data_IF_261674050874
#
_entry.id   IF_261674050874
#
_cell.length_a   1.000
_cell.length_b   1.000
_cell.length_c   1.000
_cell.angle_alpha   90.00
_cell.angle_beta   90.00
_cell.angle_gamma   90.00
#
_symmetry.space_group_name_H-M   'P 1'
#
loop_
_entity.id
_entity.type
_entity.pdbx_description
1 polymer ?
#
# COMPACT_ATOMS: atom_id res chain seq x y z
N UNK A 1 -13.08 -0.63 -11.27
CA UNK A 1 -12.58 -1.65 -9.59
C UNK A 1 -11.77 -1.03 -9.59
N UNK A 2 -11.62 0.09 -8.27
CA UNK A 2 -10.56 0.80 -7.19
C UNK A 2 -9.25 -0.25 -7.30
N UNK A 3 -8.41 0.85 -7.34
CA UNK A 3 -6.94 0.06 -6.87
C UNK A 3 -6.34 0.37 -5.40
N UNK A 4 -5.71 0.05 -4.89
CA UNK A 4 -5.06 0.21 -3.79
C UNK A 4 -3.58 0.07 -3.82
N UNK A 5 -2.93 0.69 -3.40
CA UNK A 5 -1.45 0.86 -3.50
C UNK A 5 -1.07 0.53 -2.82
N UNK A 6 0.21 0.27 -2.95
CA UNK A 6 1.23 -0.57 -2.01
C UNK A 6 2.26 0.47 -2.14
N UNK A 7 2.89 -0.08 -0.22
CA UNK A 7 4.06 0.85 0.09
C UNK A 7 5.33 1.07 -0.78
N UNK A 8 5.61 0.03 -1.62
CA UNK A 8 6.48 -0.15 -2.87
C UNK A 8 6.28 0.52 -3.67
N UNK A 9 5.10 1.14 -4.46
CA UNK A 9 4.87 1.69 -5.47
C UNK A 9 5.07 3.27 -5.31
N UNK A 10 4.91 3.70 -3.91
CA UNK A 10 4.84 5.31 -3.36
C UNK A 10 6.26 5.37 -3.02
N UNK A 11 7.90 4.24 -2.56
CA UNK A 11 8.91 4.39 -2.70
C UNK A 11 9.17 4.35 -4.08
N UNK A 12 9.07 3.22 -5.04
CA UNK A 12 9.73 3.99 -6.28
C UNK A 12 9.38 5.12 -6.65
N UNK A 13 8.08 5.99 -6.80
CA UNK A 13 7.54 6.97 -7.39
C UNK A 13 8.50 7.86 -6.67
N UNK A 14 9.12 7.71 -5.20
CA UNK A 14 9.74 8.70 -4.77
C UNK A 14 11.32 8.59 -5.55
N UNK A 15 11.94 7.63 -5.33
CA UNK A 15 12.96 7.63 -5.95
C UNK A 15 13.01 7.84 -7.70
N UNK A 16 12.48 7.90 -8.40
CA UNK A 16 12.13 8.19 -9.87
C UNK A 16 11.06 9.06 -10.30
N UNK A 17 10.44 10.05 -9.40
CA UNK A 17 9.66 10.88 -9.79
C UNK A 17 8.54 10.68 -10.71
N UNK A 18 8.36 9.64 -10.76
CA UNK A 18 7.41 8.86 -11.94
C UNK A 18 6.59 8.19 -11.81
N UNK A 19 5.63 8.83 -10.18
CA UNK A 19 4.37 8.27 -9.71
C UNK A 19 3.46 7.73 -10.83
N UNK A 20 3.08 8.71 -11.80
CA UNK A 20 2.27 8.35 -12.72
C UNK A 20 1.83 7.15 -13.69
N UNK A 21 3.17 7.14 -14.10
CA UNK A 21 3.73 5.97 -14.71
C UNK A 21 3.75 4.73 -14.05
N UNK A 22 3.71 4.38 -12.79
CA UNK A 22 3.23 3.21 -12.50
C UNK A 22 1.83 2.63 -12.08
N UNK A 23 0.96 3.52 -12.96
CA UNK A 23 -0.58 3.74 -12.78
C UNK A 23 -0.85 3.15 -13.71
N UNK A 24 -0.95 1.85 -14.64
CA UNK A 24 -1.53 1.27 -15.67
C UNK A 24 -2.52 1.55 -16.50
N UNK A 25 -3.71 1.83 -15.68
CA UNK A 25 -5.02 2.35 -16.65
C UNK A 25 -5.41 3.58 -16.29
N UNK A 26 -5.55 4.62 -17.34
CA UNK A 26 -6.49 5.89 -17.31
C UNK A 26 -7.56 6.07 -16.66
N UNK A 27 -8.72 4.89 -16.67
CA UNK A 27 -9.68 5.30 -16.29
C UNK A 27 -10.39 4.54 -14.95
N UNK A 28 -9.29 4.20 -14.20
CA UNK A 28 -9.10 3.67 -13.31
C UNK A 28 -9.25 4.29 -11.72
N UNK A 29 -10.10 4.16 -10.53
CA UNK A 29 -9.81 4.94 -9.36
C UNK A 29 -8.51 4.38 -8.56
N UNK A 30 -7.64 5.19 -8.67
CA UNK A 30 -6.71 4.65 -6.99
C UNK A 30 -7.07 4.97 -6.19
N UNK A 31 -6.70 4.62 -4.91
CA UNK A 31 -6.52 5.00 -3.29
C UNK A 31 -5.21 4.49 -3.20
N UNK A 32 -4.90 5.19 -1.81
CA UNK A 32 -3.94 4.67 -0.63
C UNK A 32 -4.17 4.48 0.61
N UNK A 33 -4.16 3.19 1.16
CA UNK A 33 -4.61 2.23 2.09
C UNK A 33 -4.16 3.25 3.47
N UNK A 34 -4.28 3.61 4.11
CA UNK A 34 -3.82 4.20 5.21
C UNK A 34 -2.69 4.14 5.46
N UNK A 35 -2.70 2.60 6.10
CA UNK A 35 -1.48 1.48 6.19
C UNK A 35 -0.08 1.81 5.63
N UNK A 36 -0.39 2.05 4.13
CA UNK A 36 0.35 2.38 3.18
C UNK A 36 0.97 4.07 3.15
N UNK A 37 0.34 4.63 3.37
CA UNK A 37 0.80 5.93 3.68
C UNK A 37 1.50 6.06 5.02
N UNK A 38 1.14 5.42 5.95
CA UNK A 38 2.02 5.52 7.41
C UNK A 38 3.26 4.53 7.29
N UNK A 39 3.29 3.86 6.75
CA UNK A 39 4.60 3.18 6.12
C UNK A 39 5.25 3.91 5.45
N UNK A 40 5.07 5.11 4.46
CA UNK A 40 5.87 5.76 3.85
C UNK A 40 5.95 6.91 4.18
N UNK A 41 5.17 7.47 5.40
CA UNK A 41 5.43 8.33 6.18
C UNK A 41 6.66 8.61 7.02
N UNK A 42 6.68 6.99 7.93
CA UNK A 42 7.94 6.55 8.73
C UNK A 42 9.18 6.42 7.65
N UNK A 43 9.44 6.43 6.69
CA UNK A 43 10.75 6.26 6.01
C UNK A 43 10.88 7.93 5.22
N UNK A 44 9.63 8.65 5.36
CA UNK A 44 10.22 9.74 5.13
C UNK A 44 10.72 10.81 6.12
N UNK A 45 10.33 10.65 7.58
CA UNK A 45 10.87 11.35 8.53
C UNK A 45 12.57 10.08 8.86
N UNK A 46 12.88 9.21 8.57
CA UNK A 46 13.77 8.59 8.85
C UNK A 46 15.38 9.10 8.24
N UNK A 47 15.24 9.71 6.58
CA UNK A 47 17.09 10.12 6.25
C UNK A 47 17.32 11.20 7.35
N UNK A 48 18.66 11.34 7.12
CA UNK A 48 19.76 11.94 7.85
C UNK A 48 19.69 13.57 7.23
N UNK A 49 19.05 13.57 5.72
CA UNK A 49 19.45 14.61 5.12
C UNK A 49 18.44 15.56 5.28
N UNK A 50 18.07 16.59 5.77
CA UNK A 50 16.96 17.43 5.69
C UNK A 50 16.37 18.05 4.07
N UNK A 51 17.11 17.48 3.24
CA UNK A 51 16.81 17.62 1.66
C UNK A 51 15.82 16.46 1.04
N UNK A 52 16.37 15.66 1.69
CA UNK A 52 15.89 14.08 1.17
C UNK A 52 14.40 14.10 2.17
N UNK A 53 14.30 14.38 3.53
CA UNK A 53 13.09 14.43 4.00
C UNK A 53 12.27 15.09 3.68
N UNK A 54 12.85 16.89 3.26
CA UNK A 54 11.71 17.79 2.32
C UNK A 54 10.91 17.49 1.31
N UNK A 55 12.06 16.72 0.62
CA UNK A 55 11.50 15.98 -0.88
C UNK A 55 10.42 15.02 -0.61
N UNK A 56 10.30 14.14 -0.24
CA UNK A 56 9.54 12.89 0.60
C UNK A 56 8.37 13.67 1.23
N UNK A 57 8.45 14.54 2.00
CA UNK A 57 7.11 15.49 2.22
C UNK A 57 6.40 16.07 1.64
N UNK A 58 6.94 17.00 0.62
CA UNK A 58 6.47 17.40 -0.32
C UNK A 58 5.81 16.08 -1.50
N UNK A 59 6.46 14.83 -1.96
CA UNK A 59 5.80 14.52 -2.50
C UNK A 59 4.20 13.86 -1.87
N UNK A 60 4.92 13.82 -0.52
CA UNK A 60 3.01 13.36 -0.08
C UNK A 60 2.15 14.16 0.15
N UNK A 61 2.34 15.64 0.25
CA UNK A 61 1.55 16.34 0.22
C UNK A 61 0.77 16.68 -0.66
N UNK A 62 2.03 16.99 -2.25
CA UNK A 62 1.55 17.15 -3.31
C UNK A 62 0.64 16.16 -3.80
N UNK A 63 0.83 15.00 -4.19
CA UNK A 63 0.81 13.62 -4.98
C UNK A 63 -0.46 12.67 -3.74
N UNK A 64 -0.03 12.22 -2.85
CA UNK A 64 -0.61 10.79 -2.18
C UNK A 64 -1.52 11.35 -1.24
N UNK A 65 -1.60 12.51 -0.82
CA UNK A 65 -2.15 12.90 0.78
C UNK A 65 -3.99 12.71 -0.26
N UNK A 66 -4.31 13.48 -1.17
CA UNK A 66 -5.78 13.42 -1.38
C UNK A 66 -6.03 11.79 -1.89
N UNK A 67 -5.16 11.08 -2.33
CA UNK A 67 -5.54 9.78 -2.28
C UNK A 67 -5.56 8.53 -1.33
N UNK A 68 -5.38 9.01 0.34
CA UNK A 68 -5.26 7.95 0.89
C UNK A 68 -6.41 7.91 1.76
N UNK A 69 -7.20 6.56 2.26
CA UNK A 69 -8.27 6.31 2.29
C UNK A 69 -8.19 5.72 3.52
N UNK A 70 -9.30 5.57 4.89
CA UNK A 70 -9.12 5.77 5.75
C UNK A 70 -9.46 4.03 5.98
N UNK A 71 -8.82 3.63 7.20
CA UNK A 71 -8.97 1.82 7.34
C UNK A 71 -10.26 2.35 8.40
N UNK A 72 -11.29 1.00 8.29
CA UNK A 72 -12.74 1.46 8.88
C UNK A 72 -12.51 -0.34 9.45
N UNK A 73 -14.00 -0.29 10.02
CA UNK A 73 -13.89 -1.44 11.02
C UNK A 73 -14.13 -2.77 10.28
N UNK A 74 -14.60 -2.78 8.52
CA UNK A 74 -14.47 -3.74 7.48
C UNK A 74 -13.35 -4.32 7.49
N UNK A 75 -12.14 -3.34 7.13
CA UNK A 75 -10.67 -3.70 6.91
C UNK A 75 -10.30 -4.15 8.13
N UNK A 76 -10.23 -3.92 9.40
CA UNK A 76 -9.92 -4.52 10.93
C UNK A 76 -10.64 -5.64 10.53
N UNK A 77 -12.02 -6.01 10.58
CA UNK A 77 -12.24 -7.52 10.39
C UNK A 77 -11.41 -8.36 9.59
N UNK A 78 -11.62 -7.91 8.47
CA UNK A 78 -10.61 -8.61 7.10
C UNK A 78 -8.91 -9.27 7.99
N UNK A 79 -8.50 -7.91 8.30
CA UNK A 79 -7.40 -7.95 9.02
C UNK A 79 -7.34 -9.35 10.20
N UNK A 80 -8.11 -9.26 11.01
CA UNK A 80 -7.99 -10.32 12.00
C UNK A 80 -8.15 -11.36 11.48
N UNK A 81 -8.51 -11.22 10.28
CA UNK A 81 -9.33 -12.96 9.93
C UNK A 81 -8.00 -13.39 9.02
N UNK A 82 -7.45 -12.24 8.39
CA UNK A 82 -5.76 -12.79 7.68
C UNK A 82 -5.31 -12.89 8.58
N UNK A 83 -5.00 -12.56 9.64
CA UNK A 83 -3.64 -12.54 10.69
C UNK A 83 -3.78 -14.29 11.10
N UNK A 84 -5.35 -14.22 11.54
CA UNK A 84 -5.70 -15.85 12.11
C UNK A 84 -5.09 -16.98 11.30
N UNK A 85 -5.91 -16.65 10.35
CA UNK A 85 -5.51 -17.58 9.10
C UNK A 85 -3.94 -17.99 8.93
N UNK A 86 -3.41 -17.01 8.64
CA UNK A 86 -2.05 -17.00 8.21
C UNK A 86 -0.98 -17.76 9.64
N UNK A 87 -1.55 -17.83 11.09
CA UNK A 87 -0.85 -18.48 12.18
C UNK A 87 -1.34 -19.53 11.90
N UNK A 88 -2.35 -19.63 12.12
CA UNK A 88 -3.32 -21.52 11.56
C UNK A 88 -1.77 -22.23 10.41
N UNK A 89 -1.79 -21.41 9.62
CA UNK A 89 -0.76 -22.44 8.45
C UNK A 89 0.35 -22.13 9.14
N UNK A 90 1.31 -21.33 9.96
CA UNK A 90 2.59 -20.98 10.73
C UNK A 90 3.31 -20.30 9.49
N UNK A 91 2.17 -19.77 9.22
CA UNK A 91 3.51 -18.50 8.34
C UNK A 91 3.10 -16.86 8.97
N UNK A 92 3.93 -15.82 8.92
CA UNK A 92 3.70 -15.17 9.18
C UNK A 92 3.93 -13.77 8.35
N UNK A 93 3.42 -12.45 8.51
CA UNK A 93 3.65 -11.24 7.42
C UNK A 93 3.53 -10.00 8.34
N UNK A 94 4.49 -9.15 7.51
CA UNK A 94 4.82 -8.00 8.24
C UNK A 94 3.11 -7.54 8.84
N UNK A 95 2.88 -6.55 9.37
CA UNK A 95 1.85 -5.72 9.81
C UNK A 95 1.44 -5.19 8.87
N UNK A 96 2.48 -4.03 8.29
CA UNK A 96 1.68 -3.13 7.40
C UNK A 96 1.79 -3.69 6.26
N UNK A 97 2.33 -4.85 5.31
CA UNK A 97 1.75 -5.73 4.88
C UNK A 97 0.25 -6.23 4.59
N UNK A 98 0.05 -6.77 6.08
CA UNK A 98 -1.23 -7.59 6.32
C UNK A 98 -2.55 -6.46 6.56
N UNK A 99 -2.02 -5.17 6.81
CA UNK A 99 -3.25 -4.33 7.27
C UNK A 99 -2.93 -4.06 5.56
N UNK A 100 -2.25 -3.84 5.02
CA UNK A 100 -2.39 -3.34 3.53
C UNK A 100 -3.30 -3.96 2.67
N UNK A 101 -3.18 -5.94 2.90
CA UNK A 101 -3.85 -6.35 2.34
C UNK A 101 -4.94 -6.79 1.91
N UNK A 102 -5.13 -6.41 3.60
CA UNK A 102 -6.90 -6.53 4.11
C UNK A 102 -7.77 -5.60 3.79
N UNK A 103 -7.22 -4.13 3.41
CA UNK A 103 -8.11 -3.17 2.88
C UNK A 103 -8.51 -3.15 1.95
N UNK A 104 -7.36 -4.44 1.13
CA UNK A 104 -7.80 -4.30 -0.68
C UNK A 104 -9.19 -5.57 -0.65
N UNK A 105 -8.98 -6.80 0.26
CA UNK A 105 -9.62 -8.00 0.19
C UNK A 105 -10.97 -7.01 0.30
N UNK A 106 -11.26 -6.52 1.74
CA UNK A 106 -12.46 -6.49 2.80
C UNK A 106 -13.41 -5.60 1.64
N UNK A 107 -13.04 -4.63 0.38
CA UNK A 107 -13.59 -4.07 -0.64
C UNK A 107 -13.97 -4.71 -1.79
N UNK A 108 -13.07 -6.53 -1.74
CA UNK A 108 -12.82 -6.44 -3.07
C UNK A 108 -12.06 -5.75 -4.19
N UNK A 109 -11.46 -5.10 -3.93
CA UNK A 109 -10.09 -4.57 -4.80
C UNK A 109 -8.86 -4.60 -4.93
N UNK A 110 -8.77 -4.59 -6.45
CA UNK A 110 -7.10 -4.84 -6.98
C UNK A 110 -6.27 -3.79 -6.14
N UNK A 111 -5.07 -5.00 -5.48
CA UNK A 111 -3.74 -4.31 -4.91
C UNK A 111 -2.90 -4.15 -6.53
N UNK A 112 -2.39 -3.25 -6.02
CA UNK A 112 -0.82 -2.66 -7.21
C UNK A 112 0.62 -2.71 -6.39
N UNK A 113 1.58 -3.29 -6.39
CA UNK A 113 2.51 -3.58 -5.88
C UNK A 113 3.67 -3.95 -6.72
N UNK A 114 4.65 -3.80 -6.11
CA UNK A 114 5.68 -3.81 -7.00
C UNK A 114 7.16 -5.41 -6.24
N UNK A 115 6.63 -5.39 -5.22
CA UNK A 115 7.51 -6.51 -4.67
C UNK A 115 7.00 -7.98 -4.52
N UNK A 116 7.32 -9.10 -4.18
CA UNK A 116 6.38 -10.35 -4.35
C UNK A 116 6.34 -10.80 -2.35
N UNK A 117 6.03 -9.80 -1.83
CA UNK A 117 5.50 -9.79 -0.65
C UNK A 117 3.97 -10.53 -0.28
N UNK A 118 3.25 -10.09 -1.29
CA UNK A 118 1.99 -10.23 -1.20
C UNK A 118 1.54 -11.68 -2.29
N UNK A 119 2.55 -12.03 -2.97
CA UNK A 119 2.54 -13.66 -4.24
C UNK A 119 2.20 -14.40 -3.29
N UNK A 120 1.78 -14.79 -1.55
CA UNK A 120 1.16 -15.64 -1.16
C UNK A 120 -0.47 -15.41 -0.78
N UNK A 121 -0.75 -14.90 -1.24
CA UNK A 121 -2.57 -14.05 -1.51
C UNK A 121 -2.68 -13.94 -2.72
N UNK A 122 -1.95 -14.17 -3.72
CA UNK A 122 -2.72 -14.64 -4.90
C UNK A 122 -4.31 -15.32 -5.13
N UNK A 123 -4.50 -15.86 -4.62
CA UNK A 123 -5.73 -17.01 -4.58
C UNK A 123 -6.66 -16.21 -4.00
N UNK A 124 -6.34 -15.18 -2.92
CA UNK A 124 -7.57 -14.18 -2.26
C UNK A 124 -7.52 -13.00 -2.82
N UNK A 125 -6.31 -12.59 -3.24
CA UNK A 125 -6.07 -11.13 -3.42
C UNK A 125 -5.94 -11.08 -5.26
N UNK A 126 -6.53 -9.80 -5.79
CA UNK A 126 -6.12 -9.49 -7.21
C UNK A 126 -4.86 -8.62 -7.13
N UNK A 127 -3.73 -9.34 -7.96
CA UNK A 127 -3.01 -8.62 -8.03
C UNK A 127 -2.31 -8.29 -8.98
N UNK A 128 -2.04 -6.59 -9.19
CA UNK A 128 -1.69 -5.69 -10.51
C UNK A 128 0.14 -5.18 -10.16
N UNK A 129 0.55 -6.16 -10.75
CA UNK A 129 2.52 -6.38 -10.68
C UNK A 129 2.68 -5.29 -11.89
N UNK A 130 3.61 -4.29 -11.35
CA UNK A 130 4.57 -3.52 -12.10
C UNK A 130 6.07 -3.35 -12.55
#
# INVERSE_FOLDING_TARGET
>A
MPVAIDTSVLIHAEKTGAFENLLPEDNTTYYIPAHAAAEFLIGAHLPKSAQLRERARRLYEDKFKLLVDLFDEADAAQLALLISELRKAGQTMGFFDAAIAATAMARGDSLLALDADFDRLAQQLDLIKV
#
